data_IF_507323592167
#
_entry.id   IF_507323592167
#
_cell.length_a   1.000
_cell.length_b   1.000
_cell.length_c   1.000
_cell.angle_alpha   90.00
_cell.angle_beta   90.00
_cell.angle_gamma   90.00
#
_symmetry.space_group_name_H-M   'P 1'
#
loop_
_entity.id
_entity.type
_entity.pdbx_description
1 polymer ?
#
# COMPACT_ATOMS: atom_id res chain seq x y z
N UNK A 1 1.47 26.62 -4.46
CA UNK A 1 0.20 26.41 -3.47
C UNK A 1 0.16 25.64 -2.45
N UNK A 2 -1.03 25.85 -1.95
CA UNK A 2 -1.46 25.06 -0.07
C UNK A 2 -1.76 24.31 -0.81
N UNK A 3 -0.82 22.56 -0.08
CA UNK A 3 -1.16 21.43 -0.08
C UNK A 3 -2.78 21.11 0.39
N UNK A 4 -3.87 21.10 -0.90
CA UNK A 4 -4.55 20.30 -0.10
C UNK A 4 -4.60 19.14 0.13
N UNK A 5 -5.60 18.70 0.82
CA UNK A 5 -5.25 17.17 2.46
C UNK A 5 -5.55 16.47 0.83
N UNK A 6 -5.41 15.17 1.72
CA UNK A 6 -6.28 13.99 0.97
C UNK A 6 -7.68 13.46 0.61
N UNK A 7 -8.08 13.89 0.10
CA UNK A 7 -9.96 14.11 0.09
C UNK A 7 -10.20 12.50 -0.46
N UNK A 8 -10.91 12.08 0.76
CA UNK A 8 -11.23 10.77 0.96
C UNK A 8 -12.69 10.24 1.16
N UNK A 9 -13.26 9.64 0.59
CA UNK A 9 -14.72 9.51 0.68
C UNK A 9 -15.14 8.88 1.51
N UNK A 10 -15.45 9.25 3.08
CA UNK A 10 -16.06 8.35 4.04
C UNK A 10 -16.98 7.24 3.93
N UNK A 11 -18.00 7.57 3.02
CA UNK A 11 -19.32 6.73 3.04
C UNK A 11 -18.70 5.54 2.26
N UNK A 12 -17.20 5.38 1.46
CA UNK A 12 -16.63 4.37 0.79
C UNK A 12 -15.40 3.68 1.48
N UNK A 13 -14.98 4.42 2.39
CA UNK A 13 -14.16 4.17 3.12
C UNK A 13 -14.28 3.36 4.45
N UNK A 14 -15.68 3.47 4.87
CA UNK A 14 -16.52 3.12 6.36
C UNK A 14 -15.54 3.57 7.38
N UNK A 15 -14.82 4.69 7.67
CA UNK A 15 -13.70 4.87 8.80
C UNK A 15 -12.52 4.08 8.75
N UNK A 16 -12.30 3.03 7.60
CA UNK A 16 -11.31 2.81 7.55
C UNK A 16 -9.74 3.34 7.41
N UNK A 17 -9.97 4.78 6.62
CA UNK A 17 -8.97 5.55 6.65
C UNK A 17 -8.46 6.29 7.89
N UNK A 18 -9.10 5.85 9.32
CA UNK A 18 -8.59 6.47 10.50
C UNK A 18 -7.65 5.83 11.34
N UNK A 19 -7.61 4.64 10.91
CA UNK A 19 -6.32 3.66 10.97
C UNK A 19 -5.52 3.15 10.14
N UNK A 20 -5.76 3.91 9.51
CA UNK A 20 -4.33 3.77 8.39
C UNK A 20 -3.49 5.16 8.28
N UNK A 21 -1.91 5.29 8.28
CA UNK A 21 -1.06 6.38 7.92
C UNK A 21 -1.33 6.45 6.01
N UNK A 22 -1.94 7.54 6.28
CA UNK A 22 -1.95 7.84 4.53
C UNK A 22 -1.73 9.15 4.57
N UNK A 23 0.09 9.37 3.82
CA UNK A 23 0.68 10.32 3.27
C UNK A 23 0.39 10.29 1.49
N UNK A 24 0.46 11.91 1.19
CA UNK A 24 0.90 12.57 0.16
C UNK A 24 2.27 12.57 -0.73
N UNK A 25 2.44 11.92 -1.11
CA UNK A 25 3.74 11.99 -1.82
C UNK A 25 4.04 12.76 -3.35
N UNK A 26 4.84 13.15 -3.50
CA UNK A 26 5.10 14.22 -4.28
C UNK A 26 6.18 13.98 -5.56
N UNK A 27 7.36 13.90 -4.68
CA UNK A 27 8.68 12.73 -5.56
C UNK A 27 8.65 11.30 -4.77
N UNK A 28 7.94 10.98 -5.88
CA UNK A 28 7.57 9.61 -5.89
C UNK A 28 8.84 8.58 -5.92
N UNK A 29 10.02 8.97 -6.86
CA UNK A 29 11.12 8.52 -6.78
C UNK A 29 12.28 8.56 -5.48
N UNK A 30 12.15 9.68 -5.34
CA UNK A 30 12.90 9.91 -3.74
C UNK A 30 12.63 8.96 -2.79
N UNK A 31 10.99 9.29 -2.46
CA UNK A 31 10.51 8.27 -1.76
C UNK A 31 10.60 7.07 -1.45
N UNK A 32 10.19 6.13 -2.42
CA UNK A 32 10.91 4.80 -2.72
C UNK A 32 12.43 4.51 -2.26
N UNK A 33 13.07 5.50 -3.10
CA UNK A 33 14.64 5.50 -2.91
C UNK A 33 14.69 5.15 -1.27
N UNK A 34 14.13 6.35 -0.86
CA UNK A 34 14.93 6.54 0.93
C UNK A 34 14.13 5.43 1.98
N UNK A 35 13.06 4.64 1.52
CA UNK A 35 12.12 4.03 2.20
C UNK A 35 12.70 2.71 1.77
N UNK A 36 13.30 2.37 0.32
CA UNK A 36 14.22 1.26 -0.02
C UNK A 36 15.00 0.99 1.14
N UNK A 37 15.84 2.09 1.07
CA UNK A 37 17.15 2.25 1.87
C UNK A 37 17.04 2.29 3.33
N UNK A 38 16.05 2.57 3.92
CA UNK A 38 15.38 2.71 5.44
C UNK A 38 15.15 1.58 6.08
N UNK A 39 14.35 0.64 5.16
CA UNK A 39 13.77 -0.30 5.78
C UNK A 39 14.24 -1.61 5.28
N UNK A 40 15.12 -1.70 3.85
CA UNK A 40 15.51 -2.81 3.43
C UNK A 40 14.22 -3.24 2.66
N UNK A 41 12.86 -2.66 1.55
CA UNK A 41 12.35 -3.18 0.69
C UNK A 41 12.23 -4.08 -0.22
N UNK A 42 11.85 -5.18 -0.48
CA UNK A 42 11.89 -5.42 -1.94
C UNK A 42 10.42 -4.21 -2.46
N UNK A 43 11.07 -3.76 -3.68
CA UNK A 43 9.96 -2.43 -4.51
C UNK A 43 9.42 -4.07 -5.40
N UNK A 44 8.24 -3.97 -4.95
CA UNK A 44 7.13 -4.91 -5.72
C UNK A 44 5.84 -4.34 -6.74
N UNK A 45 5.89 -4.15 -8.05
CA UNK A 45 5.42 -3.31 -9.08
C UNK A 45 4.52 -4.25 -9.85
N UNK A 46 3.07 -3.63 -9.53
CA UNK A 46 1.90 -4.02 -10.92
C UNK A 46 2.23 -3.71 -12.27
N UNK A 47 3.25 -4.34 -13.33
CA UNK A 47 2.90 -3.97 -14.85
C UNK A 47 2.18 -5.03 -15.76
N UNK A 48 1.95 -4.56 -16.61
CA UNK A 48 1.11 -5.29 -17.30
C UNK A 48 2.09 -5.60 -19.03
N UNK A 49 2.94 -6.54 -18.78
CA UNK A 49 4.07 -6.93 -18.95
C UNK A 49 3.94 -8.79 -19.60
N UNK A 50 4.41 -9.21 -20.72
CA UNK A 50 4.68 -11.14 -20.47
C UNK A 50 5.73 -11.01 -19.57
N UNK A 51 6.51 -9.98 -19.51
CA UNK A 51 8.04 -10.59 -18.64
C UNK A 51 7.81 -10.44 -17.40
N UNK A 52 6.84 -9.82 -16.86
CA UNK A 52 6.06 -9.61 -15.30
C UNK A 52 6.04 -11.28 -14.70
N UNK A 53 6.52 -11.86 -13.34
CA UNK A 53 5.87 -12.45 -12.88
C UNK A 53 4.62 -13.09 -12.09
N UNK A 54 3.81 -14.11 -12.11
CA UNK A 54 2.35 -14.35 -11.31
C UNK A 54 2.92 -13.39 -10.21
N UNK A 55 1.72 -13.02 -9.70
CA UNK A 55 1.98 -12.36 -8.37
C UNK A 55 2.33 -13.15 -7.39
N UNK A 56 1.34 -14.61 -7.41
CA UNK A 56 1.81 -15.48 -6.48
C UNK A 56 3.08 -16.11 -6.17
N UNK A 57 3.99 -15.80 -7.51
CA UNK A 57 5.58 -16.09 -6.85
C UNK A 57 6.12 -15.68 -5.82
N UNK A 58 5.50 -14.17 -6.06
CA UNK A 58 6.47 -13.53 -4.61
C UNK A 58 6.17 -13.32 -3.08
N UNK A 59 7.61 -13.41 -2.86
CA UNK A 59 7.38 -14.03 -1.26
C UNK A 59 7.47 -12.46 -0.60
N UNK A 60 5.98 -12.47 -0.51
CA UNK A 60 5.74 -11.38 0.63
C UNK A 60 5.73 -11.36 2.02
N UNK A 61 6.08 -12.40 2.30
CA UNK A 61 6.27 -12.27 3.92
C UNK A 61 8.01 -11.27 4.45
N UNK A 62 8.93 -10.65 3.30
CA UNK A 62 9.86 -10.31 3.29
C UNK A 62 8.97 -8.51 3.13
N UNK A 63 9.53 -7.50 4.34
CA UNK A 63 9.44 -6.36 3.83
C UNK A 63 9.29 -5.55 2.71
N UNK A 64 8.21 -5.39 1.79
CA UNK A 64 8.09 -5.49 0.95
C UNK A 64 6.59 -3.70 0.47
N UNK A 65 7.64 -3.38 -0.71
CA UNK A 65 6.79 -1.63 -0.85
C UNK A 65 5.74 -2.86 -2.04
N UNK A 66 4.71 -2.55 -2.21
CA UNK A 66 3.85 -2.50 -3.13
C UNK A 66 2.98 -2.15 -3.81
N UNK A 67 3.62 -1.16 -5.45
CA UNK A 67 3.39 -0.03 -5.83
C UNK A 67 2.46 -0.87 -6.58
N UNK A 68 1.12 0.34 -7.03
CA UNK A 68 -0.03 -0.26 -7.89
C UNK A 68 0.21 0.87 -9.08
N UNK A 69 -0.07 0.71 -9.88
CA UNK A 69 -0.52 1.85 -11.15
C UNK A 69 -1.85 2.58 -11.20
N UNK A 70 -2.30 3.37 -12.12
CA UNK A 70 -3.72 4.00 -12.09
C UNK A 70 -3.84 3.13 -13.48
N UNK A 71 -4.80 2.79 -13.75
CA UNK A 71 -5.72 2.53 -14.79
C UNK A 71 -5.48 2.74 -16.29
N UNK A 72 -4.86 3.37 -16.53
CA UNK A 72 -5.10 4.02 -18.04
C UNK A 72 -3.59 4.01 -18.31
N UNK A 73 -2.62 4.06 -17.63
CA UNK A 73 -0.74 4.22 -17.59
C UNK A 73 0.25 3.25 -16.77
N UNK A 74 -0.92 2.36 -15.95
CA UNK A 74 -0.35 1.83 -14.89
C UNK A 74 0.99 2.81 -14.16
N UNK A 75 2.38 2.52 -13.96
CA UNK A 75 3.22 2.81 -13.19
C UNK A 75 4.08 3.85 -14.10
N UNK A 76 4.83 4.74 -13.60
CA UNK A 76 5.80 5.55 -14.51
C UNK A 76 6.89 5.13 -14.95
N UNK A 77 7.39 4.83 -15.81
CA UNK A 77 8.92 4.11 -16.14
C UNK A 77 9.40 4.32 -15.52
N UNK A 78 10.28 5.29 -14.55
CA UNK A 78 11.05 5.90 -13.65
C UNK A 78 10.79 5.23 -12.44
N UNK A 79 9.43 4.56 -11.97
CA UNK A 79 9.15 3.93 -11.03
C UNK A 79 9.21 2.22 -11.16
N UNK A 80 8.77 2.15 -12.44
CA UNK A 80 9.40 0.85 -12.99
C UNK A 80 10.92 0.49 -12.88
N UNK A 81 11.62 1.12 -12.96
CA UNK A 81 13.51 1.15 -12.83
C UNK A 81 13.83 0.86 -11.53
N UNK A 82 12.81 1.47 -10.24
CA UNK A 82 12.97 1.14 -9.30
C UNK A 82 12.54 -0.07 -8.94
N UNK A 83 12.05 -0.96 -9.21
CA UNK A 83 11.09 -2.47 -9.35
C UNK A 83 12.45 -3.08 -8.92
N UNK A 84 12.03 -3.89 -8.14
CA UNK A 84 12.85 -5.25 -7.63
C UNK A 84 12.17 -6.49 -8.31
N UNK A 85 11.01 -6.67 -8.24
CA UNK A 85 10.28 -7.33 -8.74
C UNK A 85 8.64 -6.48 -9.48
N UNK A 86 8.57 -7.61 -10.53
CA UNK A 86 7.07 -6.73 -11.57
C UNK A 86 6.30 -7.95 -12.02
N UNK A 87 4.73 -7.53 -11.12
CA UNK A 87 4.12 -8.51 -11.50
C UNK A 87 3.15 -8.31 -11.97
N UNK A 88 2.28 -9.46 -12.48
CA UNK A 88 0.87 -9.10 -12.99
C UNK A 88 -0.04 -10.34 -12.13
N UNK A 89 -1.64 -10.31 -12.11
CA UNK A 89 -1.99 -11.02 -12.38
C UNK A 89 -2.62 -11.82 -13.12
N UNK A 90 -2.45 -12.85 -13.57
CA UNK A 90 -2.96 -13.66 -14.71
C UNK A 90 -4.31 -13.17 -14.95
N UNK A 91 -4.84 -12.72 -16.26
CA UNK A 91 -6.27 -12.81 -16.85
C UNK A 91 -6.29 -13.89 -17.60
N UNK A 92 -7.68 -14.29 -17.48
CA UNK A 92 -8.37 -15.31 -18.43
C UNK A 92 -9.31 -14.61 -19.33
N UNK A 93 -9.24 -14.49 -20.43
CA UNK A 93 -10.23 -14.08 -21.33
C UNK A 93 -9.93 -12.33 -22.29
N UNK A 94 -10.94 -11.52 -22.48
CA UNK A 94 -10.64 -10.18 -23.33
C UNK A 94 -10.21 -9.26 -22.88
N UNK A 95 -10.37 -9.05 -21.64
CA UNK A 95 -9.96 -7.90 -20.64
C UNK A 95 -8.65 -7.85 -20.26
N UNK A 96 -7.58 -6.50 -20.33
CA UNK A 96 -6.15 -6.67 -19.66
C UNK A 96 -5.77 -6.28 -18.56
N UNK A 97 -6.74 -6.03 -17.85
CA UNK A 97 -6.65 -5.93 -16.45
C UNK A 97 -7.88 -6.00 -15.35
N UNK A 98 -7.28 -5.99 -13.95
CA UNK A 98 -8.77 -5.58 -13.51
C UNK A 98 -8.33 -4.34 -12.60
N UNK A 99 -9.52 -3.76 -12.23
CA UNK A 99 -10.26 -2.62 -11.27
C UNK A 99 -8.58 -2.64 -10.46
N UNK A 100 -8.35 -1.27 -10.04
CA UNK A 100 -6.82 -0.82 -9.41
C UNK A 100 -7.07 -1.66 -8.06
N UNK A 101 -8.30 -1.04 -7.18
CA UNK A 101 -9.25 -1.64 -6.37
C UNK A 101 -9.07 -3.16 -5.94
N UNK A 102 -9.67 -3.82 -6.70
CA UNK A 102 -9.35 -5.00 -6.89
C UNK A 102 -8.33 -5.57 -7.14
N UNK A 103 -7.56 -5.32 -8.02
CA UNK A 103 -5.66 -6.09 -7.96
C UNK A 103 -5.42 -5.73 -6.96
N UNK A 104 -5.40 -4.81 -5.80
CA UNK A 104 -5.00 -4.19 -5.00
C UNK A 104 -5.21 -5.45 -3.52
N UNK A 105 -6.37 -5.64 -3.84
CA UNK A 105 -7.52 -6.37 -2.62
C UNK A 105 -6.72 -7.84 -3.12
N UNK A 106 -6.71 -8.36 -4.58
CA UNK A 106 -6.43 -10.03 -4.51
C UNK A 106 -4.62 -10.23 -4.24
N UNK A 107 -3.93 -8.92 -4.36
CA UNK A 107 -2.27 -8.92 -4.00
C UNK A 107 -2.21 -9.11 -2.58
N UNK A 108 -3.05 -8.24 -2.01
CA UNK A 108 -2.31 -7.83 -0.53
C UNK A 108 -3.09 -9.28 0.45
N UNK A 109 -4.24 -9.73 -0.17
CA UNK A 109 -4.91 -11.14 0.18
C UNK A 109 -3.82 -12.24 0.14
N UNK A 110 -3.07 -12.22 -0.80
CA UNK A 110 -2.07 -13.82 -1.51
C UNK A 110 -0.69 -13.27 -0.15
N UNK A 111 -0.55 -12.00 0.21
CA UNK A 111 0.40 -11.26 1.32
C UNK A 111 -0.64 -12.04 2.75
N UNK A 112 -1.25 -11.67 2.72
CA UNK A 112 -2.12 -11.73 3.95
C UNK A 112 -1.79 -13.38 4.53
N UNK A 113 -2.15 -14.29 3.31
CA UNK A 113 -1.93 -15.89 3.12
C UNK A 113 -0.65 -16.45 3.77
N UNK A 114 0.24 -15.81 2.62
CA UNK A 114 2.15 -16.01 3.29
C UNK A 114 1.98 -15.95 4.47
N UNK A 115 1.54 -14.47 5.10
CA UNK A 115 2.16 -14.25 6.46
C UNK A 115 1.73 -14.85 7.46
N UNK A 116 0.32 -15.84 7.24
CA UNK A 116 -0.75 -15.92 8.12
C UNK A 116 0.05 -17.44 8.56
N UNK A 117 0.56 -18.38 7.08
CA UNK A 117 0.89 -19.20 6.44
C UNK A 117 2.68 -19.26 7.97
N UNK A 118 3.41 -18.08 7.83
CA UNK A 118 4.02 -18.26 8.81
C UNK A 118 3.81 -17.58 10.23
N UNK A 119 3.26 -17.71 10.48
CA UNK A 119 2.15 -17.36 11.64
C UNK A 119 3.12 -15.80 12.11
N UNK A 120 2.68 -14.82 11.14
CA UNK A 120 3.33 -13.56 11.44
C UNK A 120 2.87 -12.53 12.38
N UNK A 121 1.32 -12.57 12.25
CA UNK A 121 0.24 -12.13 12.79
C UNK A 121 -0.12 -12.55 14.40
N UNK A 122 0.70 -13.95 14.85
CA UNK A 122 0.56 -14.18 15.96
C UNK A 122 0.82 -13.37 17.07
N UNK A 123 1.97 -12.73 16.65
CA UNK A 123 2.93 -12.13 18.13
C UNK A 123 2.38 -10.44 16.85
N UNK A 124 2.63 -9.14 17.75
CA UNK A 124 2.52 -7.94 17.20
C UNK A 124 4.31 -7.91 17.04
N UNK A 125 4.21 -6.74 15.66
CA UNK A 125 5.18 -6.65 14.84
C UNK A 125 5.78 -5.25 15.51
N UNK A 126 4.92 -4.41 16.18
CA UNK A 126 5.46 -2.75 16.61
C UNK A 126 6.04 -3.23 17.59
N UNK A 127 6.53 -2.50 18.67
CA UNK A 127 6.89 -2.67 19.83
C UNK A 127 5.77 -1.74 20.60
N UNK A 128 5.85 -1.92 21.91
CA UNK A 128 4.88 -1.78 23.26
C UNK A 128 4.73 -0.01 22.87
N UNK A 129 6.20 0.60 23.03
CA UNK A 129 5.95 2.18 23.05
C UNK A 129 5.83 2.44 20.89
N UNK A 130 5.90 1.95 20.47
CA UNK A 130 5.03 2.34 19.26
C UNK A 130 4.14 2.25 19.01
N UNK A 131 3.23 0.73 19.57
CA UNK A 131 1.52 0.72 19.81
C UNK A 131 1.36 2.08 20.69
N UNK A 132 1.59 2.53 21.47
CA UNK A 132 1.62 3.76 22.68
C UNK A 132 1.44 5.08 21.84
N UNK A 133 2.25 5.12 20.73
CA UNK A 133 2.73 6.14 20.14
C UNK A 133 1.17 6.69 19.16
N UNK A 134 1.21 5.44 18.70
CA UNK A 134 -0.18 5.41 17.09
C UNK A 134 -1.40 5.41 18.01
N UNK A 135 -1.58 4.61 18.94
CA UNK A 135 -2.99 4.87 19.96
C UNK A 135 -3.06 6.35 20.12
N UNK A 136 -2.09 7.20 20.88
CA UNK A 136 -1.83 8.20 21.51
C UNK A 136 -2.59 9.33 19.93
N UNK A 137 -1.61 8.98 18.89
CA UNK A 137 -1.83 9.93 17.64
C UNK A 137 -3.38 9.77 17.42
N UNK A 138 -3.99 8.43 17.37
CA UNK A 138 -5.32 8.30 16.22
C UNK A 138 -6.07 8.66 17.17
N UNK A 139 -6.16 8.41 18.58
CA UNK A 139 -6.47 9.23 19.64
C UNK A 139 -6.91 10.94 19.40
N UNK A 140 -5.99 11.57 19.69
CA UNK A 140 -5.62 12.85 18.92
C UNK A 140 -6.33 13.22 18.06
N UNK A 141 -6.62 12.84 16.74
CA UNK A 141 -6.91 12.40 15.70
C UNK A 141 -8.23 12.76 15.77
N UNK A 142 -8.94 11.76 16.38
CA UNK A 142 -10.01 11.62 16.44
C UNK A 142 -11.01 12.77 17.62
N UNK A 143 -10.31 13.28 18.54
CA UNK A 143 -10.75 14.17 18.77
C UNK A 143 -10.86 15.44 18.91
N UNK A 144 -9.85 15.92 18.09
CA UNK A 144 -9.84 17.02 17.31
C UNK A 144 -11.12 16.87 15.92
N UNK A 145 -11.34 16.07 15.01
CA UNK A 145 -12.13 16.20 13.97
C UNK A 145 -13.62 16.29 14.79
N UNK A 146 -13.73 15.36 16.13
CA UNK A 146 -14.86 15.75 17.05
C UNK A 146 -15.50 17.18 17.31
N UNK A 147 -14.04 18.04 17.22
CA UNK A 147 -14.43 19.58 17.76
C UNK A 147 -14.79 20.45 16.45
N UNK A 148 -13.95 20.28 15.03
CA UNK A 148 -14.45 20.86 14.18
C UNK A 148 -16.09 20.47 13.52
N UNK A 149 -16.29 19.16 14.02
CA UNK A 149 -17.88 18.82 13.97
C UNK A 149 -19.20 19.54 14.46
N UNK A 150 -18.48 20.20 15.92
CA UNK A 150 -19.58 21.01 16.02
C UNK A 150 -19.19 22.12 16.29
N UNK A 151 -18.17 22.99 15.59
CA UNK A 151 -18.56 24.18 14.61
C UNK A 151 -18.76 24.29 13.54
#
# INVERSE_FOLDING_TARGET
>A
EAKKGIEINEAVSMAANRWLFIERVYDREKAIKELKERENLQVVVTWLDESSKDFREIDYTKPTLLVVGNELKGVSEDILNLADERIVIPMMGMVQSLNVSVATGIILYEALRQRLDKGMYLKPTLSEKEIEEIIMKWNNDIIARRKERRK
#
